data_IF_964555947255
#
_entry.id   IF_964555947255
#
_cell.length_a   1.000
_cell.length_b   1.000
_cell.length_c   1.000
_cell.angle_alpha   90.00
_cell.angle_beta   90.00
_cell.angle_gamma   90.00
#
_symmetry.space_group_name_H-M   'P 1'
#
loop_
_entity.id
_entity.type
_entity.pdbx_description
1 polymer ?
#
# COMPACT_ATOMS: atom_id res chain seq x y z
N UNK A 1 -11.26 6.75 57.89
CA UNK A 1 -10.43 7.56 56.88
C UNK A 1 -9.71 7.13 56.61
N UNK A 2 -9.17 7.35 55.44
CA UNK A 2 -7.51 7.22 54.78
C UNK A 2 -7.45 5.91 54.15
N UNK A 3 -7.82 6.15 52.44
CA UNK A 3 -7.94 5.49 51.44
C UNK A 3 -5.86 5.70 50.94
N UNK A 4 -4.87 4.80 51.21
CA UNK A 4 -4.46 4.60 50.13
C UNK A 4 -3.82 4.01 48.84
N UNK A 5 -3.59 4.90 48.03
CA UNK A 5 -3.53 4.11 46.54
C UNK A 5 -2.58 2.99 46.15
N UNK A 6 -2.77 2.58 45.11
CA UNK A 6 -2.34 1.33 44.30
C UNK A 6 -0.78 2.31 43.56
N UNK A 7 0.29 2.31 43.80
CA UNK A 7 1.53 2.90 43.12
C UNK A 7 1.40 1.90 41.59
N UNK A 8 1.01 2.43 40.61
CA UNK A 8 1.29 1.90 39.36
C UNK A 8 2.97 2.26 39.08
N UNK A 9 3.96 1.86 39.19
CA UNK A 9 5.38 1.69 38.85
C UNK A 9 5.39 1.81 37.05
N UNK A 10 5.78 2.98 36.53
CA UNK A 10 5.87 3.24 35.46
C UNK A 10 7.23 2.70 35.00
N UNK A 11 7.38 1.39 34.72
CA UNK A 11 8.67 0.99 34.68
C UNK A 11 8.94 1.20 33.03
N UNK A 12 10.31 2.14 32.82
CA UNK A 12 11.11 2.96 31.83
C UNK A 12 11.83 1.53 31.26
N UNK A 13 11.08 1.54 30.08
CA UNK A 13 11.90 0.76 29.21
C UNK A 13 13.00 1.56 28.29
N UNK A 14 14.22 1.38 28.78
CA UNK A 14 15.09 1.63 27.95
C UNK A 14 15.20 0.94 26.25
N UNK A 15 14.91 1.03 25.23
CA UNK A 15 14.75 0.61 23.99
C UNK A 15 16.31 0.94 23.06
N UNK A 16 17.56 0.37 23.61
CA UNK A 16 18.50 0.66 22.93
C UNK A 16 18.49 -0.08 21.07
N UNK A 17 18.22 1.27 20.42
CA UNK A 17 18.15 1.05 19.34
C UNK A 17 19.61 0.38 18.41
N UNK A 18 19.72 -0.48 18.77
CA UNK A 18 21.21 -1.27 17.75
C UNK A 18 21.36 -0.55 16.71
N UNK A 19 21.90 0.07 15.41
CA UNK A 19 21.98 0.07 14.54
C UNK A 19 23.66 -1.65 14.51
N UNK A 20 22.60 -2.20 13.46
CA UNK A 20 23.61 -3.60 12.72
C UNK A 20 23.08 -4.13 11.69
N UNK A 21 23.87 -4.12 10.23
CA UNK A 21 24.02 -4.73 9.63
C UNK A 21 22.70 -5.01 8.26
N UNK A 22 23.72 -4.74 7.34
CA UNK A 22 22.42 -5.47 6.05
C UNK A 22 22.93 -7.04 5.92
N UNK A 23 21.82 -7.36 6.42
CA UNK A 23 21.32 -8.72 5.84
C UNK A 23 20.38 -9.16 6.22
N UNK A 24 19.73 -9.84 4.85
CA UNK A 24 18.09 -10.90 4.75
C UNK A 24 17.52 -10.68 5.76
N UNK A 25 16.29 -9.57 6.41
CA UNK A 25 15.09 -9.48 6.96
C UNK A 25 14.16 -9.36 5.89
N UNK A 26 14.68 -8.88 5.03
CA UNK A 26 13.60 -9.05 3.85
C UNK A 26 13.36 -10.21 3.17
N UNK A 27 14.54 -11.27 3.40
CA UNK A 27 14.60 -12.24 2.94
C UNK A 27 13.62 -13.53 3.57
N UNK A 28 13.47 -13.58 4.97
CA UNK A 28 13.17 -14.01 6.20
C UNK A 28 11.96 -13.85 6.47
N UNK A 29 11.03 -12.42 5.61
CA UNK A 29 10.04 -12.23 5.62
C UNK A 29 9.07 -13.07 5.35
N UNK A 30 8.02 -13.63 5.36
CA UNK A 30 6.84 -14.61 4.89
C UNK A 30 6.72 -14.08 3.45
N UNK A 31 7.03 -15.08 2.26
CA UNK A 31 6.49 -15.25 1.13
C UNK A 31 5.32 -13.56 1.26
N UNK A 32 6.28 -12.37 0.02
CA UNK A 32 5.07 -11.82 -0.13
C UNK A 32 4.87 -12.07 -1.73
N UNK A 33 3.69 -12.08 -2.06
CA UNK A 33 2.76 -12.54 -2.96
C UNK A 33 3.49 -11.67 -4.53
N UNK A 34 3.99 -12.37 -5.29
CA UNK A 34 4.28 -11.33 -6.41
C UNK A 34 3.21 -10.46 -6.90
N UNK A 35 3.91 -9.40 -7.18
CA UNK A 35 2.79 -8.44 -7.37
C UNK A 35 1.71 -9.08 -8.47
N UNK A 36 0.86 -8.59 -8.40
CA UNK A 36 -0.36 -8.86 -9.62
C UNK A 36 -0.01 -7.66 -10.78
N UNK A 37 1.09 -8.87 -11.90
CA UNK A 37 1.27 -7.69 -13.23
C UNK A 37 0.09 -7.87 -14.08
N UNK A 38 -0.38 -7.20 -14.52
CA UNK A 38 -1.13 -6.51 -15.77
C UNK A 38 -0.64 -7.83 -17.12
N UNK A 39 -1.51 -8.38 -17.32
CA UNK A 39 -1.14 -9.47 -18.39
C UNK A 39 -0.34 -8.82 -20.02
N UNK A 40 -0.92 -7.54 -20.29
CA UNK A 40 0.01 -6.51 -21.53
C UNK A 40 1.36 -6.42 -20.30
N UNK A 41 1.51 -5.74 -20.06
CA UNK A 41 2.39 -5.10 -18.88
C UNK A 41 3.88 -6.15 -19.22
N UNK A 42 3.20 -7.64 -18.79
CA UNK A 42 3.95 -8.75 -18.94
C UNK A 42 3.83 -9.11 -20.60
N UNK A 43 3.46 -8.94 -21.74
CA UNK A 43 3.30 -9.12 -22.72
C UNK A 43 4.77 -8.31 -23.43
N UNK A 44 4.61 -7.08 -23.14
CA UNK A 44 5.59 -6.18 -23.22
C UNK A 44 6.97 -6.07 -22.75
N UNK A 45 6.54 -6.71 -21.31
CA UNK A 45 8.30 -6.61 -21.14
C UNK A 45 8.62 -8.47 -21.94
N UNK A 46 8.18 -9.01 -22.01
CA UNK A 46 8.46 -10.51 -22.81
C UNK A 46 8.87 -9.90 -24.28
N UNK A 47 8.11 -9.18 -25.12
CA UNK A 47 8.23 -9.07 -26.18
C UNK A 47 9.48 -8.20 -26.91
N UNK A 48 9.74 -6.56 -25.44
CA UNK A 48 10.86 -6.16 -25.80
C UNK A 48 11.91 -6.90 -25.49
N UNK A 49 12.28 -7.68 -24.56
CA UNK A 49 13.55 -9.00 -24.37
C UNK A 49 13.51 -9.72 -25.64
N UNK A 50 12.72 -9.95 -26.18
CA UNK A 50 12.76 -10.91 -27.86
C UNK A 50 12.79 -9.92 -28.47
N UNK A 51 12.51 -9.01 -28.41
CA UNK A 51 12.50 -7.54 -29.84
C UNK A 51 11.75 -7.66 -30.76
N UNK A 52 10.67 -8.46 -30.18
CA UNK A 52 9.48 -8.46 -31.08
C UNK A 52 8.56 -7.29 -30.90
N UNK A 53 7.02 -7.29 -31.76
CA UNK A 53 6.32 -5.82 -31.57
C UNK A 53 5.58 -6.42 -30.59
N UNK A 54 5.04 -5.88 -29.68
CA UNK A 54 3.54 -6.43 -28.81
C UNK A 54 2.41 -6.62 -29.28
N UNK A 55 1.87 -7.69 -29.86
CA UNK A 55 0.45 -8.09 -31.01
C UNK A 55 -0.83 -7.60 -29.61
N UNK A 56 -0.81 -6.75 -29.16
CA UNK A 56 -2.11 -6.55 -28.18
C UNK A 56 -3.01 -5.65 -28.79
N UNK A 57 -4.89 -6.03 -28.80
CA UNK A 57 -5.39 -5.09 -29.71
C UNK A 57 -6.01 -3.82 -28.82
N UNK A 58 -6.19 -2.62 -29.50
CA UNK A 58 -6.59 -1.57 -29.13
C UNK A 58 -7.83 -1.97 -28.13
N UNK A 59 -8.69 -2.50 -28.36
CA UNK A 59 -9.81 -2.30 -27.18
C UNK A 59 -9.28 -3.53 -26.08
N UNK A 60 -8.18 -4.57 -26.14
CA UNK A 60 -7.40 -5.06 -24.74
C UNK A 60 -6.87 -3.98 -24.09
N UNK A 61 -6.16 -3.21 -24.69
CA UNK A 61 -5.64 -1.61 -24.05
C UNK A 61 -6.00 -0.88 -23.09
N UNK A 62 -6.89 -0.87 -23.77
CA UNK A 62 -7.97 0.44 -23.49
C UNK A 62 -8.65 -0.26 -22.10
N UNK A 63 -9.32 -1.30 -22.24
CA UNK A 63 -10.30 -2.07 -21.13
C UNK A 63 -9.03 -1.90 -19.71
N UNK A 64 -7.89 -2.36 -20.25
CA UNK A 64 -6.49 -2.80 -19.58
C UNK A 64 -6.60 -1.34 -18.57
N UNK A 65 -6.44 -0.30 -19.26
CA UNK A 65 -6.32 1.02 -19.22
C UNK A 65 -7.37 1.54 -17.99
N UNK A 66 -8.14 1.23 -18.27
CA UNK A 66 -9.86 1.58 -17.97
C UNK A 66 -9.36 0.67 -16.48
N UNK A 67 -9.43 -0.51 -16.26
CA UNK A 67 -9.09 -1.22 -15.06
C UNK A 67 -7.95 -0.18 -14.10
N UNK A 68 -7.18 0.12 -14.93
CA UNK A 68 -5.76 0.59 -14.27
C UNK A 68 -5.86 2.21 -13.74
N UNK A 69 -7.05 2.90 -14.00
CA UNK A 69 -7.47 4.27 -13.94
C UNK A 69 -8.32 4.05 -12.59
N UNK A 70 -9.24 3.48 -12.72
CA UNK A 70 -10.41 2.84 -11.49
C UNK A 70 -9.32 2.59 -10.30
N UNK A 71 -8.07 1.75 -10.29
CA UNK A 71 -7.28 1.07 -9.45
C UNK A 71 -6.72 2.42 -8.63
N UNK A 72 -6.87 3.65 -9.39
CA UNK A 72 -5.35 4.74 -9.48
C UNK A 72 -6.27 5.72 -8.35
N UNK A 73 -7.46 5.66 -8.99
CA UNK A 73 -8.50 6.30 -8.45
C UNK A 73 -9.01 6.21 -6.65
N UNK A 74 -9.32 4.86 -6.73
CA UNK A 74 -9.24 4.02 -5.46
C UNK A 74 -8.55 4.60 -4.59
N UNK A 75 -7.23 4.00 -5.23
CA UNK A 75 -5.87 4.62 -4.22
C UNK A 75 -5.96 5.94 -3.70
N UNK A 76 -5.91 6.61 -4.61
CA UNK A 76 -6.40 8.31 -4.92
C UNK A 76 -7.25 8.62 -3.20
N UNK A 77 -8.59 7.85 -3.32
CA UNK A 77 -9.61 8.37 -2.67
C UNK A 77 -9.13 7.73 -0.84
N UNK A 78 -8.60 6.63 -1.11
CA UNK A 78 -8.49 5.91 -0.04
C UNK A 78 -6.86 6.49 0.80
N UNK A 79 -6.23 7.06 -0.05
CA UNK A 79 -5.20 8.15 0.58
C UNK A 79 -5.89 9.52 0.92
N UNK A 80 -6.87 9.95 0.52
CA UNK A 80 -7.41 11.23 0.80
C UNK A 80 -8.29 10.78 2.18
N UNK A 81 -8.67 9.36 2.67
CA UNK A 81 -9.89 9.11 3.35
C UNK A 81 -8.57 9.17 4.74
N UNK A 82 -7.54 8.75 4.49
CA UNK A 82 -6.43 8.25 5.29
C UNK A 82 -6.04 9.78 6.13
N UNK A 83 -6.04 11.09 5.23
CA UNK A 83 -5.53 11.85 5.42
C UNK A 83 -6.64 12.80 6.07
N UNK A 84 -8.02 12.75 6.10
CA UNK A 84 -9.04 13.42 6.16
C UNK A 84 -9.10 12.72 7.90
N UNK A 85 -9.52 11.46 8.02
CA UNK A 85 -9.20 10.42 9.79
C UNK A 85 -8.11 11.05 10.25
N UNK A 86 -6.98 11.35 10.10
CA UNK A 86 -6.01 12.43 10.81
C UNK A 86 -5.98 13.59 11.11
N UNK A 87 -6.34 13.97 10.88
CA UNK A 87 -6.55 15.83 10.46
C UNK A 87 -8.27 15.59 11.28
N UNK A 88 -8.87 14.73 11.51
CA UNK A 88 -10.37 15.46 11.99
C UNK A 88 -11.33 15.53 11.80
N UNK A 89 -11.26 15.31 10.01
CA UNK A 89 -12.43 16.29 9.16
C UNK A 89 -13.59 15.51 8.18
N UNK A 90 -13.82 14.65 9.35
CA UNK A 90 -14.60 13.28 9.03
C UNK A 90 -16.30 13.23 8.05
N UNK A 91 -16.14 15.37 7.94
CA UNK A 91 -17.38 15.45 7.53
C UNK A 91 -17.74 16.04 6.06
N UNK A 92 -16.17 16.04 5.42
CA UNK A 92 -16.05 16.23 3.76
C UNK A 92 -16.37 15.16 2.93
N UNK A 93 -15.61 13.83 3.52
CA UNK A 93 -16.08 12.57 2.53
C UNK A 93 -17.51 12.13 1.89
N UNK A 94 -18.12 12.27 2.80
CA UNK A 94 -19.76 11.53 3.21
C UNK A 94 -20.69 11.83 1.81
N UNK A 95 -20.51 12.84 1.19
CA UNK A 95 -21.73 13.43 0.13
C UNK A 95 -20.69 13.14 -1.35
N UNK A 96 -21.14 12.12 -2.24
CA UNK A 96 -20.80 12.48 -3.79
C UNK A 96 -21.92 10.99 -3.94
N UNK A 97 -22.88 10.74 -3.77
CA UNK A 97 -24.07 10.06 -4.41
C UNK A 97 -25.31 10.44 -5.21
N UNK A 98 -25.15 10.68 -6.13
CA UNK A 98 -25.76 10.63 -7.23
C UNK A 98 -24.72 9.73 -8.65
#
# INVERSE_FOLDING_TARGET
MLSLGKAKGIVRTHTLKTNAGGGSDEFLQPYKARPQTTSIAAHRLVAGALGMAPRVPREVRDKERQKLKEAKEKRRQEKQQKIDIWDGNFGKCAMDEV
#
